data_IF_595361714875
#
_entry.id   IF_595361714875
#
_cell.length_a   1.000
_cell.length_b   1.000
_cell.length_c   1.000
_cell.angle_alpha   90.00
_cell.angle_beta   90.00
_cell.angle_gamma   90.00
#
_symmetry.space_group_name_H-M   'P 1'
#
loop_
_entity.id
_entity.type
_entity.pdbx_description
1 polymer ?
#
# COMPACT_ATOMS: atom_id res chain seq x y z
N UNK A 1 -1.08 13.84 -93.98
CA UNK A 1 -1.63 13.96 -92.88
C UNK A 1 -1.21 13.96 -91.51
N UNK A 2 -0.53 15.22 -91.07
CA UNK A 2 0.18 16.14 -89.82
C UNK A 2 -0.80 15.66 -88.55
N UNK A 3 -0.44 15.51 -87.79
CA UNK A 3 -0.38 15.61 -86.56
C UNK A 3 0.18 16.56 -85.86
N UNK A 4 -0.46 17.70 -85.50
CA UNK A 4 -0.14 18.68 -84.53
C UNK A 4 -0.24 18.14 -82.90
N UNK A 5 1.20 18.28 -82.52
CA UNK A 5 1.11 17.93 -81.12
C UNK A 5 1.18 19.22 -80.41
N UNK A 6 0.29 19.72 -79.70
CA UNK A 6 -0.49 20.42 -78.66
C UNK A 6 0.91 20.55 -77.65
N UNK A 7 1.47 22.07 -77.41
CA UNK A 7 2.57 22.26 -76.17
C UNK A 7 1.65 22.17 -74.78
N UNK A 8 2.31 21.28 -74.03
CA UNK A 8 2.50 21.20 -72.41
C UNK A 8 2.76 22.61 -71.50
N UNK A 9 1.91 23.07 -71.07
CA UNK A 9 2.03 24.33 -70.56
C UNK A 9 1.99 23.38 -68.74
N UNK A 10 3.69 23.32 -68.73
CA UNK A 10 4.05 22.82 -67.20
C UNK A 10 3.34 24.39 -66.36
N UNK A 11 2.42 24.24 -65.71
CA UNK A 11 2.08 24.65 -64.59
C UNK A 11 2.83 24.84 -63.37
N UNK A 12 4.08 25.94 -63.12
CA UNK A 12 5.34 25.83 -62.37
C UNK A 12 3.72 26.19 -60.89
N UNK A 13 3.56 25.86 -59.86
CA UNK A 13 3.17 25.93 -58.86
C UNK A 13 4.07 25.85 -57.96
N UNK A 14 4.45 27.38 -57.49
CA UNK A 14 4.78 27.62 -56.96
C UNK A 14 4.37 27.60 -54.96
N UNK A 15 4.86 26.21 -53.99
CA UNK A 15 4.36 26.48 -53.04
C UNK A 15 5.26 27.35 -52.08
N UNK A 16 4.64 28.51 -51.46
CA UNK A 16 5.15 28.83 -50.33
C UNK A 16 4.66 28.49 -49.11
N UNK A 17 5.77 27.31 -48.96
CA UNK A 17 6.00 26.80 -47.25
C UNK A 17 5.89 27.98 -46.15
N UNK A 18 5.05 28.48 -45.48
CA UNK A 18 5.26 29.67 -44.35
C UNK A 18 5.45 28.79 -43.68
N UNK A 19 6.75 28.80 -42.74
CA UNK A 19 7.16 28.29 -41.47
C UNK A 19 5.80 28.71 -40.45
N UNK A 20 4.99 27.86 -40.12
CA UNK A 20 4.55 27.31 -38.70
C UNK A 20 5.17 26.99 -37.56
N UNK A 21 6.08 28.67 -37.30
CA UNK A 21 6.69 28.47 -35.47
C UNK A 21 5.51 28.20 -34.62
N UNK A 22 4.93 26.83 -34.63
CA UNK A 22 4.31 26.58 -33.51
C UNK A 22 5.36 26.38 -32.35
N UNK A 23 6.12 27.63 -31.68
CA UNK A 23 6.37 27.14 -30.88
C UNK A 23 6.06 26.58 -29.60
N UNK A 24 5.85 25.45 -29.67
CA UNK A 24 5.54 24.34 -28.26
C UNK A 24 6.19 24.81 -26.86
N UNK A 25 5.31 25.59 -26.43
CA UNK A 25 5.76 26.41 -25.40
C UNK A 25 6.23 24.93 -24.44
N UNK A 26 7.23 25.73 -23.81
CA UNK A 26 8.59 24.74 -23.13
C UNK A 26 7.49 24.16 -21.60
N UNK A 27 7.48 22.72 -21.88
CA UNK A 27 6.69 22.51 -20.90
C UNK A 27 7.64 22.19 -19.96
N UNK A 28 8.00 22.72 -19.04
CA UNK A 28 8.66 23.01 -17.79
C UNK A 28 7.34 21.94 -16.94
N UNK A 29 8.32 20.81 -17.28
CA UNK A 29 7.92 19.71 -15.77
C UNK A 29 8.64 20.63 -14.67
N UNK A 30 8.21 21.00 -14.14
CA UNK A 30 8.49 20.95 -12.69
C UNK A 30 7.97 19.96 -11.78
N UNK A 31 8.80 19.10 -11.78
CA UNK A 31 8.94 17.77 -10.44
C UNK A 31 8.80 18.58 -9.25
N UNK A 32 7.94 19.24 -8.98
CA UNK A 32 7.51 19.16 -7.33
C UNK A 32 8.28 18.33 -6.42
N UNK A 33 9.89 18.53 -5.98
CA UNK A 33 10.38 17.69 -4.82
C UNK A 33 9.66 17.78 -3.22
N UNK A 34 9.69 16.55 -2.93
CA UNK A 34 9.17 16.64 -1.45
C UNK A 34 9.51 17.50 -0.87
N UNK A 35 8.83 18.43 0.34
CA UNK A 35 9.46 19.37 1.17
C UNK A 35 9.61 18.67 2.03
N UNK A 36 10.48 18.76 3.16
CA UNK A 36 10.66 18.28 4.71
C UNK A 36 10.75 19.56 5.41
N UNK A 37 10.04 19.53 6.58
CA UNK A 37 10.01 20.42 7.68
C UNK A 37 10.69 19.37 9.07
N UNK A 38 11.00 20.02 9.69
CA UNK A 38 11.74 19.87 10.99
C UNK A 38 10.55 19.97 11.63
N UNK A 39 9.92 19.59 12.54
CA UNK A 39 9.25 19.84 13.58
C UNK A 39 9.60 19.48 14.87
N UNK A 40 9.11 20.10 16.09
CA UNK A 40 9.50 19.71 17.36
C UNK A 40 9.31 18.67 17.71
N UNK A 41 8.91 17.70 17.38
CA UNK A 41 8.84 16.19 17.63
C UNK A 41 9.19 15.23 16.93
N UNK A 42 9.57 15.35 15.27
CA UNK A 42 9.76 14.82 14.45
C UNK A 42 9.93 15.48 12.84
N UNK A 43 10.19 14.91 12.04
CA UNK A 43 10.22 15.03 10.63
C UNK A 43 8.61 14.94 9.70
N UNK A 44 7.98 16.18 9.54
CA UNK A 44 7.24 16.23 8.14
C UNK A 44 7.48 16.13 6.99
N UNK A 45 7.13 15.22 6.44
CA UNK A 45 6.97 15.30 4.75
C UNK A 45 5.80 15.44 4.06
N UNK A 46 5.89 16.81 3.59
CA UNK A 46 4.66 17.50 2.28
C UNK A 46 4.63 16.34 0.89
N UNK A 47 3.43 15.22 0.89
CA UNK A 47 3.11 14.73 -0.16
C UNK A 47 2.14 15.41 -1.04
N UNK A 48 1.40 16.16 -0.88
CA UNK A 48 0.46 16.78 -2.08
C UNK A 48 1.07 17.55 -3.04
N UNK A 49 0.97 17.32 -4.10
CA UNK A 49 1.70 17.66 -5.24
C UNK A 49 3.15 18.25 -5.58
N UNK A 50 3.50 16.69 -4.92
CA UNK A 50 4.78 16.04 -4.95
C UNK A 50 5.13 14.86 -6.29
N UNK A 51 6.53 14.60 -6.69
CA UNK A 51 6.17 13.30 -6.95
C UNK A 51 5.87 11.76 -5.87
N UNK A 52 5.75 12.17 -4.40
CA UNK A 52 5.55 11.16 -3.69
C UNK A 52 3.75 11.01 -4.01
N UNK A 53 3.26 11.61 -4.27
CA UNK A 53 2.00 11.97 -4.20
C UNK A 53 1.16 11.42 -5.81
N UNK A 54 2.42 10.63 -6.77
CA UNK A 54 1.99 9.50 -7.51
C UNK A 54 2.53 8.55 -7.64
N UNK A 55 2.83 7.55 -6.71
CA UNK A 55 3.22 6.66 -6.36
C UNK A 55 2.70 5.56 -6.10
N UNK A 56 1.23 6.08 -6.48
CA UNK A 56 -0.02 5.01 -6.39
C UNK A 56 -0.66 4.40 -4.99
N UNK A 57 0.20 4.28 -4.10
CA UNK A 57 -0.33 3.70 -2.26
C UNK A 57 -0.16 3.96 -1.19
N UNK A 58 0.02 4.19 -0.18
CA UNK A 58 0.37 4.84 0.84
C UNK A 58 1.68 4.25 1.57
N UNK A 59 1.51 2.82 1.24
CA UNK A 59 2.76 2.03 1.41
C UNK A 59 4.04 2.46 0.52
N UNK A 60 3.82 2.95 -0.84
CA UNK A 60 4.58 3.56 -1.82
C UNK A 60 5.41 4.67 -1.22
N UNK A 61 4.41 5.47 -0.54
CA UNK A 61 4.88 6.78 -0.08
C UNK A 61 5.75 6.87 0.98
N UNK A 62 5.55 5.52 1.79
CA UNK A 62 6.11 5.70 3.66
C UNK A 62 7.53 4.73 2.85
N UNK A 63 7.85 4.09 2.12
CA UNK A 63 8.95 3.80 1.76
C UNK A 63 9.83 4.83 1.11
N UNK A 64 9.66 6.09 1.01
CA UNK A 64 10.46 7.18 0.54
C UNK A 64 10.61 7.88 1.44
N UNK A 65 9.85 7.98 2.59
CA UNK A 65 9.61 8.75 4.02
C UNK A 65 11.33 8.61 4.75
N UNK A 66 12.15 9.65 4.90
CA UNK A 66 13.40 9.40 5.45
C UNK A 66 13.16 9.48 6.60
N UNK A 67 14.31 8.10 7.35
CA UNK A 67 13.99 7.62 8.64
C UNK A 67 13.23 5.83 8.62
N UNK A 68 12.32 5.90 7.99
CA UNK A 68 11.69 4.98 7.63
C UNK A 68 11.58 3.90 6.84
N UNK A 69 11.92 2.64 7.26
CA UNK A 69 12.01 0.99 6.27
C UNK A 69 11.21 0.47 6.80
N UNK A 70 10.98 -0.41 5.28
CA UNK A 70 10.10 -1.38 5.29
C UNK A 70 11.22 -2.95 5.68
N UNK A 71 11.03 -3.64 6.89
CA UNK A 71 11.52 -4.96 6.98
C UNK A 71 10.34 -6.49 6.80
N UNK A 72 10.51 -6.95 6.18
CA UNK A 72 9.95 -8.57 6.33
C UNK A 72 8.21 -8.09 7.16
N UNK A 73 7.42 -7.36 5.82
CA UNK A 73 6.18 -6.79 6.13
C UNK A 73 5.82 -6.02 7.20
N UNK A 74 7.19 -5.31 7.41
CA UNK A 74 6.62 -4.20 9.08
C UNK A 74 7.32 -3.01 8.65
N UNK A 75 7.24 -1.51 9.17
CA UNK A 75 7.68 -0.87 9.35
C UNK A 75 8.82 -0.42 10.28
N UNK A 76 10.50 -0.40 10.28
CA UNK A 76 11.35 -0.07 10.98
C UNK A 76 11.78 1.28 11.13
N UNK A 77 11.70 2.08 12.37
CA UNK A 77 12.47 3.67 12.10
C UNK A 77 13.84 3.38 12.81
N UNK A 78 14.75 3.90 12.31
CA UNK A 78 16.14 3.75 12.38
C UNK A 78 16.45 3.85 14.05
N UNK A 79 16.81 2.94 15.10
CA UNK A 79 17.24 2.97 16.08
C UNK A 79 16.38 3.05 17.08
N UNK A 80 14.96 2.89 16.66
CA UNK A 80 13.93 3.10 17.38
C UNK A 80 12.79 1.87 17.60
N UNK A 81 12.97 1.02 16.52
CA UNK A 81 12.33 -0.05 16.45
C UNK A 81 10.67 0.16 15.42
N UNK A 82 9.96 -0.76 15.68
CA UNK A 82 8.67 -0.39 15.14
C UNK A 82 7.88 0.51 15.10
N UNK A 83 7.34 1.76 14.51
CA UNK A 83 6.41 2.68 14.52
C UNK A 83 4.76 2.27 15.51
N UNK A 84 4.17 3.11 15.62
CA UNK A 84 2.75 2.99 15.53
C UNK A 84 2.64 3.90 14.70
N UNK A 85 1.69 4.11 13.55
CA UNK A 85 0.77 4.04 12.59
C UNK A 85 -0.58 4.90 12.67
N UNK A 86 -0.32 6.33 12.43
CA UNK A 86 -2.02 6.82 12.50
C UNK A 86 -2.45 7.14 11.14
N UNK A 87 -3.45 7.23 10.52
CA UNK A 87 -4.01 7.67 9.54
C UNK A 87 -5.28 8.84 10.30
N UNK A 88 -5.08 9.66 9.69
CA UNK A 88 -6.08 11.23 10.35
C UNK A 88 -6.75 10.94 11.84
N UNK A 89 -5.51 10.66 12.71
CA UNK A 89 -5.76 10.42 14.10
C UNK A 89 -6.06 9.11 14.56
N UNK A 90 -6.44 8.32 13.64
CA UNK A 90 -7.30 6.76 13.87
C UNK A 90 -5.67 5.98 13.96
N UNK A 91 -5.42 5.14 14.82
CA UNK A 91 -4.94 3.75 15.43
C UNK A 91 -4.64 3.18 14.19
N UNK A 92 -3.99 2.99 12.97
CA UNK A 92 -3.76 1.75 11.74
C UNK A 92 -3.39 0.41 12.66
N UNK A 93 -4.17 -0.76 12.63
CA UNK A 93 -4.01 -2.01 13.52
C UNK A 93 -3.60 -2.82 12.48
N UNK A 94 -3.95 -2.53 11.15
CA UNK A 94 -3.51 -3.29 9.76
C UNK A 94 -2.50 -3.00 9.04
N UNK A 95 -1.76 -3.20 8.48
CA UNK A 95 -0.88 -2.36 7.59
C UNK A 95 -1.46 -2.93 6.03
N UNK A 96 -2.18 -3.93 5.92
CA UNK A 96 -2.82 -4.25 4.49
C UNK A 96 -3.99 -2.91 4.35
N UNK A 97 -4.53 -1.60 5.46
CA UNK A 97 -4.97 -0.45 4.86
C UNK A 97 -3.93 0.82 3.94
N UNK A 98 -2.97 0.15 4.40
CA UNK A 98 -2.02 1.50 3.56
C UNK A 98 -1.94 0.94 2.05
N UNK A 99 -2.04 0.03 1.39
CA UNK A 99 -2.10 -0.13 0.21
C UNK A 99 -3.47 -0.22 -0.60
N UNK A 100 -4.63 0.14 0.12
CA UNK A 100 -6.05 0.97 0.26
C UNK A 100 -5.61 1.70 -0.16
N UNK A 101 -4.60 3.14 0.60
CA UNK A 101 -4.87 4.50 0.89
C UNK A 101 -4.32 4.44 -0.55
N UNK A 102 -4.98 5.65 -1.64
CA UNK A 102 -3.85 5.95 -2.50
C UNK A 102 -2.79 7.42 -1.85
N UNK A 103 -2.07 7.47 -2.68
CA UNK A 103 -0.95 8.21 -2.51
C UNK A 103 -1.29 9.51 -2.61
N UNK A 104 -2.12 9.34 -3.83
CA UNK A 104 -2.82 11.45 -4.07
C UNK A 104 -3.16 12.16 -3.24
N UNK A 105 -4.07 10.98 -2.41
CA UNK A 105 -4.84 11.44 -0.86
C UNK A 105 -3.97 12.06 -0.03
N UNK A 106 -3.02 11.89 0.26
CA UNK A 106 -1.53 12.15 1.20
C UNK A 106 -1.90 13.66 1.61
N UNK A 107 -1.82 14.33 2.12
CA UNK A 107 -1.54 15.65 2.17
C UNK A 107 0.02 15.79 3.05
N UNK A 108 0.33 15.05 4.37
CA UNK A 108 1.12 15.30 4.40
C UNK A 108 1.57 13.63 5.27
N UNK A 109 3.10 13.17 5.88
CA UNK A 109 3.47 12.42 6.49
C UNK A 109 4.25 12.57 7.40
N UNK A 110 4.07 12.62 9.00
CA UNK A 110 5.15 12.84 10.12
C UNK A 110 5.72 11.66 10.44
N UNK A 111 6.64 11.75 10.66
CA UNK A 111 7.59 10.66 11.63
C UNK A 111 8.14 11.21 12.66
N UNK A 112 7.45 10.72 13.70
CA UNK A 112 7.54 11.41 14.98
C UNK A 112 8.76 10.59 15.95
N UNK A 113 9.68 10.98 16.42
CA UNK A 113 10.91 9.73 16.54
C UNK A 113 11.34 10.70 18.19
N UNK A 114 10.69 11.03 18.84
CA UNK A 114 10.59 11.26 19.73
C UNK A 114 9.34 12.10 20.46
N UNK A 115 8.44 10.78 20.86
CA UNK A 115 6.77 11.18 20.92
C UNK A 115 6.71 11.41 22.62
N UNK A 116 5.69 12.22 22.75
CA UNK A 116 5.85 13.04 23.74
C UNK A 116 4.94 12.04 25.00
N UNK A 117 4.76 12.67 25.91
CA UNK A 117 3.67 12.06 27.00
C UNK A 117 2.36 11.73 26.60
N UNK A 118 1.45 12.09 25.52
CA UNK A 118 0.19 11.78 24.94
C UNK A 118 0.43 9.95 24.49
N UNK A 119 1.51 9.60 24.24
CA UNK A 119 1.66 8.65 23.47
C UNK A 119 2.38 7.79 24.66
N UNK A 120 1.73 6.23 24.71
CA UNK A 120 2.58 4.90 26.08
C UNK A 120 3.86 5.35 26.24
N UNK A 121 4.41 5.01 27.36
CA UNK A 121 5.30 5.14 27.02
C UNK A 121 6.92 3.73 26.62
N UNK A 122 6.14 2.82 26.08
CA UNK A 122 6.55 2.02 24.89
C UNK A 122 6.66 2.48 24.01
N UNK A 123 6.11 3.22 23.47
CA UNK A 123 6.28 4.12 21.68
C UNK A 123 7.29 4.72 21.84
N UNK A 124 8.09 4.35 21.09
CA UNK A 124 9.15 4.63 20.77
C UNK A 124 9.84 5.81 19.27
N UNK A 125 8.39 5.27 18.16
CA UNK A 125 7.94 6.34 17.07
C UNK A 125 6.85 6.14 16.80
N UNK A 126 6.48 7.08 15.81
CA UNK A 126 5.28 7.23 15.59
C UNK A 126 5.10 7.88 14.10
N UNK A 127 4.13 7.53 13.11
CA UNK A 127 4.13 7.60 11.78
C UNK A 127 2.52 8.45 11.96
N UNK A 128 2.15 9.60 11.28
CA UNK A 128 1.45 10.42 11.07
C UNK A 128 0.64 10.53 9.82
N UNK A 129 0.15 9.57 9.27
CA UNK A 129 -0.42 10.20 7.92
C UNK A 129 -1.57 11.12 7.95
N UNK A 130 -2.02 12.33 7.58
CA UNK A 130 -2.99 13.22 7.37
C UNK A 130 -3.12 12.92 5.33
N UNK A 131 -4.49 12.82 5.36
CA UNK A 131 -5.23 12.99 4.22
C UNK A 131 -5.94 14.84 3.58
N UNK A 132 -5.69 14.44 2.83
CA UNK A 132 -6.44 15.76 2.39
C UNK A 132 -7.87 15.62 2.45
N UNK A 133 -8.72 16.63 2.81
CA UNK A 133 -10.30 16.42 2.89
C UNK A 133 -10.90 16.06 1.83
N UNK A 134 -11.61 15.51 1.61
CA UNK A 134 -12.23 14.96 0.08
C UNK A 134 -13.54 16.33 0.03
N UNK A 135 -13.17 16.92 -1.38
CA UNK A 135 -13.64 18.23 -1.89
C UNK A 135 -14.69 17.80 -2.41
N UNK A 136 -15.81 18.68 -2.65
CA UNK A 136 -16.96 18.42 -3.24
C UNK A 136 -18.15 17.63 -2.36
N UNK A 137 -19.38 17.97 -3.33
CA UNK A 137 -20.73 17.06 -3.14
C UNK A 137 -21.18 15.99 -4.04
N UNK A 138 -21.92 15.17 -4.30
CA UNK A 138 -22.36 13.93 -4.88
C UNK A 138 -21.64 13.02 -4.15
N UNK A 139 -21.70 12.08 -5.66
CA UNK A 139 -21.32 10.58 -5.65
C UNK A 139 -20.10 10.22 -6.80
N UNK A 140 -19.28 10.16 -5.91
CA UNK A 140 -17.41 9.57 -6.55
C UNK A 140 -17.26 8.49 -6.41
N UNK A 141 -16.69 7.40 -7.03
CA UNK A 141 -16.00 6.07 -7.00
C UNK A 141 -14.59 6.44 -7.74
N UNK A 142 -13.48 5.28 -7.97
CA UNK A 142 -12.55 4.91 -8.38
C UNK A 142 -12.33 3.24 -8.52
N UNK A 143 -11.73 3.18 -9.50
CA UNK A 143 -11.34 1.10 -9.42
C UNK A 143 -9.49 1.66 -9.61
N UNK A 144 -9.04 0.41 -8.93
CA UNK A 144 -7.73 0.25 -9.16
C UNK A 144 -7.98 -1.15 -9.36
N UNK A 145 -7.11 -1.48 -10.85
CA UNK A 145 -6.46 -2.74 -11.21
C UNK A 145 -5.58 -3.51 -11.06
N UNK A 146 -5.02 -4.05 -10.13
CA UNK A 146 -3.65 -4.53 -10.49
C UNK A 146 -3.50 -6.16 -11.43
N UNK A 147 -2.34 -6.12 -11.86
CA UNK A 147 -2.00 -7.31 -12.38
C UNK A 147 -0.16 -7.62 -11.96
N UNK A 148 0.30 -8.36 -11.59
CA UNK A 148 2.01 -8.51 -10.98
C UNK A 148 1.84 -9.88 -11.42
N UNK A 149 3.06 -10.44 -12.56
CA UNK A 149 3.62 -11.33 -13.08
C UNK A 149 5.15 -11.63 -12.57
N UNK A 150 5.02 -12.82 -11.43
CA UNK A 150 6.65 -13.17 -11.77
C UNK A 150 6.57 -14.32 -11.71
N UNK A 151 6.70 -15.46 -10.77
CA UNK A 151 6.95 -16.86 -10.91
C UNK A 151 5.47 -17.06 -11.32
N UNK A 152 4.54 -16.64 -10.23
CA UNK A 152 2.70 -16.82 -10.13
C UNK A 152 2.41 -15.69 -10.83
N UNK A 153 0.85 -15.11 -10.98
CA UNK A 153 0.15 -14.37 -11.23
C UNK A 153 -0.38 -13.95 -9.79
N UNK A 154 -0.70 -12.55 -9.73
CA UNK A 154 -1.76 -11.72 -8.75
C UNK A 154 -1.99 -10.71 -9.64
N UNK A 155 -3.27 -10.69 -8.28
CA UNK A 155 -4.50 -9.84 -8.91
C UNK A 155 -4.47 -8.86 -7.58
N UNK A 156 -4.68 -7.59 -7.94
CA UNK A 156 -5.49 -6.61 -6.69
C UNK A 156 -6.52 -6.14 -8.32
N UNK A 157 -8.01 -5.82 -6.81
CA UNK A 157 -9.00 -5.43 -7.57
C UNK A 157 -9.63 -4.33 -6.54
N UNK A 158 -9.69 -3.10 -6.75
CA UNK A 158 -9.93 -2.54 -5.34
C UNK A 158 -11.62 -1.45 -5.96
N UNK A 159 -12.29 -1.14 -5.45
CA UNK A 159 -13.53 -0.08 -5.53
C UNK A 159 -13.31 0.80 -4.50
N UNK A 160 -13.21 2.02 -4.62
CA UNK A 160 -13.66 2.55 -3.38
C UNK A 160 -14.73 3.74 -4.04
N UNK A 161 -15.61 4.13 -3.15
CA UNK A 161 -17.24 4.91 -3.68
C UNK A 161 -16.96 6.24 -2.41
N UNK A 162 -17.29 7.00 -2.77
CA UNK A 162 -17.82 8.26 -1.55
C UNK A 162 -19.33 8.41 -2.02
N UNK A 163 -20.12 9.06 -1.11
CA UNK A 163 -21.57 9.96 -1.49
C UNK A 163 -21.41 10.90 -0.55
N UNK A 164 -21.30 12.39 -0.71
CA UNK A 164 -21.60 13.26 -0.16
C UNK A 164 -22.75 14.56 0.14
N UNK A 165 -23.17 14.79 0.80
CA UNK A 165 -24.45 15.96 0.70
C UNK A 165 -24.17 16.27 1.80
N UNK A 166 -24.07 18.04 2.09
CA UNK A 166 -24.45 18.77 3.04
C UNK A 166 -23.04 18.35 4.17
N UNK A 167 -23.70 17.83 5.34
CA UNK A 167 -23.16 17.55 6.42
C UNK A 167 -22.82 16.38 6.30
N UNK A 168 -23.52 14.95 5.62
CA UNK A 168 -23.41 13.66 5.45
C UNK A 168 -22.24 13.30 4.49
N UNK A 169 -21.47 12.30 4.90
CA UNK A 169 -20.55 11.67 3.87
C UNK A 169 -20.18 10.69 4.43
N UNK A 170 -20.91 9.63 3.44
CA UNK A 170 -20.87 7.97 2.99
C UNK A 170 -19.64 7.66 2.38
N UNK A 171 -19.10 6.52 2.66
CA UNK A 171 -18.21 5.84 2.35
C UNK A 171 -17.94 4.31 1.89
N UNK A 172 -17.17 3.89 1.10
CA UNK A 172 -16.70 1.93 1.37
C UNK A 172 -15.85 1.68 0.18
N UNK A 173 -15.33 0.99 0.76
CA UNK A 173 -14.45 0.13 -0.24
C UNK A 173 -14.71 -1.31 0.10
N UNK A 174 -14.03 -1.46 -1.61
CA UNK A 174 -14.37 -3.17 -1.78
C UNK A 174 -12.77 -3.84 -2.25
N UNK A 175 -12.33 -4.72 -1.52
CA UNK A 175 -10.56 -4.75 -1.93
C UNK A 175 -10.76 -5.94 -1.82
N UNK A 176 -10.10 -6.92 -3.03
CA UNK A 176 -9.71 -8.42 -3.10
C UNK A 176 -8.24 -8.26 -3.90
N UNK A 177 -7.39 -9.06 -2.88
CA UNK A 177 -6.49 -9.29 -3.93
C UNK A 177 -6.25 -10.89 -4.16
N UNK A 178 -5.66 -11.65 -4.90
CA UNK A 178 -4.85 -12.85 -4.83
C UNK A 178 -3.12 -12.99 -4.74
N UNK A 179 -2.68 -13.70 -4.30
CA UNK A 179 -1.45 -13.61 -4.63
C UNK A 179 -0.70 -15.30 -4.29
N UNK A 180 -0.03 -15.60 -5.36
CA UNK A 180 0.67 -16.73 -5.36
C UNK A 180 2.58 -16.89 -4.77
N UNK A 181 3.14 -17.43 -4.53
CA UNK A 181 4.48 -16.77 -3.96
C UNK A 181 4.68 -18.50 -3.63
N UNK A 182 6.07 -18.36 -3.87
CA UNK A 182 7.37 -19.84 -3.66
C UNK A 182 8.23 -19.24 -3.06
N UNK A 183 8.84 -19.81 -1.73
CA UNK A 183 10.09 -20.04 -1.64
C UNK A 183 11.11 -21.63 -1.89
N UNK A 184 12.15 -21.03 -2.29
CA UNK A 184 12.97 -22.61 -2.88
C UNK A 184 14.60 -22.18 -2.03
N UNK A 185 14.73 -23.39 -0.82
CA UNK A 185 16.02 -23.08 -0.06
C UNK A 185 16.45 -23.87 -0.31
N UNK A 186 18.24 -24.25 -0.33
CA UNK A 186 18.91 -25.70 -0.13
C UNK A 186 20.13 -25.27 1.16
N UNK A 187 20.26 -25.82 2.15
CA UNK A 187 20.86 -25.49 3.43
C UNK A 187 21.66 -26.82 3.93
N UNK A 188 22.87 -26.46 4.31
CA UNK A 188 23.09 -27.81 5.09
C UNK A 188 23.14 -27.90 7.03
N UNK A 189 23.03 -28.51 7.42
CA UNK A 189 22.94 -28.82 8.81
C UNK A 189 24.14 -30.03 9.13
N UNK A 190 24.80 -29.85 10.34
CA UNK A 190 26.09 -30.45 10.98
C UNK A 190 25.82 -30.87 12.55
N UNK A 191 25.52 -32.08 13.13
CA UNK A 191 25.17 -31.91 14.30
C UNK A 191 26.67 -33.10 15.21
N UNK A 192 27.38 -32.44 15.91
CA UNK A 192 28.36 -32.90 16.34
C UNK A 192 27.91 -33.88 17.78
N UNK A 193 27.84 -35.01 17.51
CA UNK A 193 28.08 -35.78 19.37
C UNK A 193 28.45 -36.98 18.93
N UNK A 194 28.31 -38.02 19.28
CA UNK A 194 29.46 -39.02 19.34
C UNK A 194 29.93 -40.08 17.72
N UNK A 195 28.26 -39.22 16.51
CA UNK A 195 28.45 -39.74 15.35
C UNK A 195 28.52 -38.12 14.51
N UNK A 196 29.19 -38.16 13.58
CA UNK A 196 29.00 -37.19 12.91
C UNK A 196 27.59 -37.09 11.98
N UNK A 197 26.89 -36.22 12.19
CA UNK A 197 25.43 -36.18 11.23
C UNK A 197 25.72 -34.82 10.60
N UNK A 198 25.46 -35.66 9.00
CA UNK A 198 25.46 -34.20 8.07
C UNK A 198 24.16 -34.39 7.42
N UNK A 199 23.11 -33.47 6.90
CA UNK A 199 22.24 -33.30 6.48
C UNK A 199 22.23 -32.51 5.32
N UNK A 200 21.73 -32.56 3.96
CA UNK A 200 21.61 -32.07 2.69
C UNK A 200 20.40 -31.70 2.79
N UNK A 201 19.80 -30.19 2.97
CA UNK A 201 18.11 -30.01 2.55
C UNK A 201 17.76 -29.20 1.76
N UNK A 202 16.45 -30.01 1.04
CA UNK A 202 16.26 -29.16 -0.25
C UNK A 202 15.01 -28.43 0.37
N UNK A 203 14.27 -27.51 0.35
CA UNK A 203 13.21 -27.06 0.70
C UNK A 203 11.90 -26.37 -0.48
N UNK A 204 11.14 -26.51 -0.82
CA UNK A 204 10.03 -26.46 -1.69
C UNK A 204 9.03 -25.79 -1.08
N UNK A 205 8.58 -24.36 -0.60
CA UNK A 205 7.66 -24.04 -0.39
C UNK A 205 5.98 -22.73 -1.62
N UNK A 206 5.37 -23.64 -2.02
CA UNK A 206 4.62 -22.51 -2.24
C UNK A 206 2.93 -22.40 -1.94
N UNK A 207 2.64 -20.77 -1.62
CA UNK A 207 1.51 -20.19 -0.98
C UNK A 207 0.36 -19.88 -1.86
N UNK A 208 -0.75 -20.16 -1.62
CA UNK A 208 -1.73 -19.03 -2.61
C UNK A 208 -2.71 -18.51 -1.51
N UNK A 209 -2.45 -17.17 -1.52
CA UNK A 209 -3.46 -16.66 -0.42
C UNK A 209 -3.96 -15.57 -1.09
N UNK A 210 -5.93 -15.30 -0.60
CA UNK A 210 -6.67 -14.54 -1.04
C UNK A 210 -7.10 -13.63 0.62
N UNK A 211 -7.03 -12.38 -0.47
CA UNK A 211 -7.61 -11.44 0.96
C UNK A 211 -8.87 -10.44 0.36
N UNK A 212 -9.46 -10.59 1.09
CA UNK A 212 -11.06 -9.78 0.68
C UNK A 212 -11.01 -9.22 2.02
N UNK A 213 -11.69 -7.93 1.77
CA UNK A 213 -11.40 -6.63 2.62
C UNK A 213 -12.93 -5.23 2.49
N UNK A 214 -14.00 -5.89 3.09
CA UNK A 214 -15.25 -4.54 2.89
C UNK A 214 -15.11 -3.44 3.87
N UNK A 215 -14.74 -2.19 3.49
CA UNK A 215 -14.82 -1.37 4.29
C UNK A 215 -16.49 -0.20 4.03
N UNK A 216 -17.42 0.18 5.20
CA UNK A 216 -18.32 1.15 4.87
C UNK A 216 -18.03 1.71 6.17
N UNK A 217 -18.43 2.96 5.56
CA UNK A 217 -18.51 4.36 7.14
C UNK A 217 -19.43 5.33 6.65
N UNK A 218 -19.75 6.05 7.86
CA UNK A 218 -20.92 6.94 7.62
C UNK A 218 -19.80 8.31 8.33
N UNK A 219 -19.89 9.43 8.36
CA UNK A 219 -19.35 10.52 8.63
C UNK A 219 -20.28 11.41 8.84
N UNK A 220 -20.74 12.36 10.12
CA UNK A 220 -21.36 13.57 9.55
C UNK A 220 -20.58 14.93 10.62
N UNK A 221 -20.76 15.95 10.22
CA UNK A 221 -20.24 17.02 10.25
C UNK A 221 -21.58 18.33 11.09
N UNK A 222 -21.40 18.04 12.46
CA UNK A 222 -22.35 18.88 13.03
C UNK A 222 -22.04 20.66 12.91
N UNK A 223 -20.37 20.96 12.18
CA UNK A 223 -19.81 22.03 12.03
C UNK A 223 -18.25 22.18 11.75
N UNK A 224 -17.49 23.12 11.29
CA UNK A 224 -17.12 23.07 10.62
C UNK A 224 -15.58 21.95 11.65
N UNK A 225 -16.23 22.37 13.19
CA UNK A 225 -14.74 21.66 13.83
C UNK A 225 -14.99 20.38 14.52
N UNK A 226 -16.51 19.88 14.34
CA UNK A 226 -17.12 18.96 14.88
C UNK A 226 -17.62 17.82 14.33
N UNK A 227 -17.34 16.65 14.35
CA UNK A 227 -17.54 15.45 13.87
C UNK A 227 -18.30 14.28 14.46
N UNK A 228 -18.71 13.64 13.96
CA UNK A 228 -18.97 11.69 14.57
C UNK A 228 -18.82 11.22 13.75
N UNK A 229 -18.02 9.80 13.66
CA UNK A 229 -18.39 9.04 12.29
C UNK A 229 -18.64 7.08 13.33
N UNK A 230 -18.96 6.38 12.22
CA UNK A 230 -19.04 4.85 12.22
C UNK A 230 -18.40 4.22 11.18
N UNK A 231 -17.20 3.63 11.49
CA UNK A 231 -16.61 2.81 10.16
C UNK A 231 -16.70 1.51 11.10
N UNK A 232 -17.22 0.40 9.87
CA UNK A 232 -17.30 -1.18 9.83
C UNK A 232 -16.08 -1.62 8.99
N UNK A 233 -15.43 -2.97 9.64
CA UNK A 233 -14.54 -3.26 7.87
C UNK A 233 -15.06 -4.84 8.68
N UNK A 234 -14.41 -5.54 7.17
CA UNK A 234 -14.80 -6.96 6.99
C UNK A 234 -13.60 -7.68 6.44
N UNK A 235 -12.63 -8.28 6.94
CA UNK A 235 -12.03 -9.21 6.23
C UNK A 235 -11.83 -10.69 6.32
N UNK A 236 -11.39 -10.99 5.18
CA UNK A 236 -11.71 -12.57 5.02
C UNK A 236 -10.56 -12.68 4.39
N UNK A 237 -10.17 -14.11 4.79
CA UNK A 237 -8.87 -14.32 3.94
C UNK A 237 -9.61 -16.16 3.37
N UNK A 238 -10.59 -16.55 2.11
CA UNK A 238 -11.49 -17.43 1.97
C UNK A 238 -10.58 -18.63 1.78
N UNK A 239 -9.03 -18.94 1.13
CA UNK A 239 -8.40 -19.88 0.95
C UNK A 239 -6.70 -19.45 1.32
N UNK A 240 -6.53 -20.00 2.22
CA UNK A 240 -4.82 -20.18 2.18
C UNK A 240 -4.51 -21.36 2.02
N UNK A 241 -4.01 -21.92 0.88
CA UNK A 241 -3.17 -22.92 0.57
C UNK A 241 -1.61 -23.07 0.56
N UNK A 242 -1.03 -24.07 1.07
CA UNK A 242 0.26 -24.49 1.20
C UNK A 242 1.03 -25.73 0.74
N UNK A 243 1.60 -25.56 -0.23
CA UNK A 243 2.27 -26.88 -0.92
C UNK A 243 3.74 -27.13 -0.08
N UNK A 244 4.10 -27.72 0.70
CA UNK A 244 5.49 -27.39 1.07
C UNK A 244 6.59 -29.35 0.77
N UNK A 245 7.40 -29.16 0.09
CA UNK A 245 8.35 -30.52 -0.44
C UNK A 245 9.55 -30.02 0.56
N UNK A 246 10.21 -31.26 1.31
CA UNK A 246 11.00 -30.82 2.06
C UNK A 246 11.65 -32.25 2.02
N UNK A 247 13.26 -32.36 1.75
CA UNK A 247 13.98 -33.64 1.29
C UNK A 247 15.32 -33.48 1.79
N UNK A 248 15.95 -34.59 2.46
CA UNK A 248 16.98 -34.25 3.14
C UNK A 248 17.74 -35.45 3.05
N UNK A 249 19.20 -35.79 2.19
CA UNK A 249 19.94 -36.55 2.30
C UNK A 249 20.55 -36.44 3.87
N UNK A 250 20.70 -37.37 4.39
CA UNK A 250 21.30 -37.69 6.00
C UNK A 250 22.85 -38.74 5.58
N UNK A 251 23.46 -38.14 6.24
CA UNK A 251 24.83 -38.75 6.67
C UNK A 251 25.20 -39.22 7.76
N UNK A 252 25.82 -40.21 8.12
CA UNK A 252 26.85 -40.38 9.44
C UNK A 252 28.07 -40.87 9.12
N UNK A 253 28.94 -39.84 9.50
CA UNK A 253 30.31 -40.02 9.52
C UNK A 253 31.16 -39.98 8.32
N UNK A 254 30.04 -39.13 7.31
CA UNK A 254 30.35 -39.31 6.25
C UNK A 254 30.18 -40.09 5.00
N UNK A 255 29.22 -41.46 5.56
CA UNK A 255 28.71 -42.39 4.76
C UNK A 255 26.65 -42.15 4.58
N UNK A 256 26.22 -42.05 3.35
CA UNK A 256 25.12 -41.85 3.51
C UNK A 256 24.07 -42.99 4.14
N UNK A 257 23.32 -42.57 5.14
CA UNK A 257 22.30 -43.36 6.09
C UNK A 257 21.07 -43.50 5.44
N UNK A 258 20.35 -42.67 5.46
CA UNK A 258 19.06 -42.38 4.93
C UNK A 258 18.47 -40.74 4.05
N UNK A 259 17.60 -41.09 3.92
CA UNK A 259 16.93 -40.14 2.41
C UNK A 259 15.38 -39.86 3.27
N UNK A 260 15.28 -38.42 3.53
CA UNK A 260 14.00 -38.24 4.09
C UNK A 260 13.15 -37.12 3.13
N UNK A 261 11.87 -37.64 2.69
CA UNK A 261 10.63 -36.90 1.76
C UNK A 261 9.24 -36.71 2.58
N UNK A 262 9.58 -35.39 2.29
CA UNK A 262 8.07 -35.17 2.72
C UNK A 262 7.51 -34.14 1.61
N UNK A 263 6.16 -34.15 1.71
CA UNK A 263 5.42 -33.60 1.01
C UNK A 263 4.01 -33.36 1.40
N UNK A 264 3.75 -32.10 2.00
CA UNK A 264 2.80 -31.57 2.64
C UNK A 264 1.83 -30.74 2.18
N UNK A 265 0.62 -30.77 1.86
CA UNK A 265 -0.08 -29.99 1.71
C UNK A 265 -1.35 -29.92 2.37
N UNK A 266 -1.28 -28.67 3.00
CA UNK A 266 -2.41 -27.87 3.66
C UNK A 266 -3.26 -26.99 3.58
N UNK A 267 -4.19 -26.67 3.94
CA UNK A 267 -5.27 -25.58 3.62
C UNK A 267 -5.12 -24.51 5.13
N UNK A 268 -5.21 -23.55 5.49
CA UNK A 268 -5.43 -22.86 6.52
C UNK A 268 -6.95 -22.01 6.47
N UNK A 269 -7.97 -22.14 7.21
CA UNK A 269 -9.38 -21.99 7.14
C UNK A 269 -9.36 -20.74 8.45
N UNK A 270 -9.62 -19.26 7.74
CA UNK A 270 -9.73 -18.47 8.77
C UNK A 270 -11.10 -17.88 8.57
N UNK A 271 -11.60 -17.71 10.01
CA UNK A 271 -13.03 -17.15 10.47
C UNK A 271 -12.95 -15.73 9.67
N UNK A 272 -13.74 -14.95 9.16
CA UNK A 272 -13.93 -13.88 8.71
C UNK A 272 -13.65 -12.55 10.01
N UNK A 273 -12.92 -11.83 10.18
CA UNK A 273 -12.89 -10.78 11.23
C UNK A 273 -13.70 -9.43 10.93
N UNK A 274 -14.44 -9.27 11.95
CA UNK A 274 -14.87 -7.98 12.22
C UNK A 274 -14.79 -6.82 12.94
N UNK A 275 -14.16 -5.53 12.65
CA UNK A 275 -14.52 -4.55 13.28
C UNK A 275 -15.37 -3.21 12.99
N UNK A 276 -16.08 -2.61 14.20
CA UNK A 276 -16.79 -1.49 14.25
C UNK A 276 -15.92 -0.67 14.92
N UNK A 277 -15.52 0.64 14.08
CA UNK A 277 -14.82 1.75 14.37
C UNK A 277 -15.34 2.90 14.86
N UNK A 278 -15.53 3.33 16.40
CA UNK A 278 -17.05 4.94 16.49
C UNK A 278 -16.06 5.48 16.66
N UNK A 279 -15.51 6.74 15.98
CA UNK A 279 -15.29 7.83 16.68
C UNK A 279 -15.67 9.66 16.33
N UNK A 280 -15.08 10.57 17.47
CA UNK A 280 -15.91 11.97 17.77
C UNK A 280 -14.57 12.85 17.53
N UNK A 281 -14.68 13.88 16.82
CA UNK A 281 -13.57 14.63 16.25
C UNK A 281 -14.29 16.19 16.66
N UNK A 282 -13.25 17.24 17.69
CA UNK A 282 -14.22 17.80 18.04
C UNK A 282 -13.58 19.52 18.96
N UNK A 283 -14.39 20.03 18.89
CA UNK A 283 -13.52 21.34 20.05
C UNK A 283 -14.42 21.29 20.86
N UNK A 284 -14.36 21.88 21.91
CA UNK A 284 -15.14 22.76 23.45
C UNK A 284 -14.34 23.81 23.85
N UNK A 285 -15.25 24.70 23.29
CA UNK A 285 -14.41 25.83 23.26
C UNK A 285 -12.65 25.78 22.95
N UNK A 286 -11.36 25.69 23.73
CA UNK A 286 -10.73 25.83 23.59
C UNK A 286 -9.73 24.38 23.73
N UNK A 287 -10.51 23.70 24.19
CA UNK A 287 -10.18 21.94 24.30
C UNK A 287 -10.44 21.51 22.77
N UNK A 288 -9.46 20.61 22.69
CA UNK A 288 -9.75 19.77 21.35
C UNK A 288 -10.11 18.58 21.79
N UNK A 289 -11.04 17.46 21.76
CA UNK A 289 -11.79 16.42 21.89
C UNK A 289 -11.71 15.29 20.52
N UNK A 290 -11.27 14.45 20.91
CA UNK A 290 -10.76 13.06 20.03
C UNK A 290 -10.94 11.54 20.62
N UNK A 291 -12.20 11.41 20.73
CA UNK A 291 -12.30 10.03 21.22
C UNK A 291 -12.58 8.92 19.84
N UNK A 292 -12.00 7.98 20.31
CA UNK A 292 -11.99 6.68 19.48
C UNK A 292 -12.15 5.45 20.55
N UNK A 293 -13.33 4.73 19.40
CA UNK A 293 -13.63 3.51 20.05
C UNK A 293 -13.46 2.30 19.07
N UNK A 294 -13.07 1.14 19.34
CA UNK A 294 -12.92 0.07 18.09
C UNK A 294 -13.53 -1.28 18.95
N UNK A 295 -14.33 -1.66 18.53
CA UNK A 295 -14.74 -3.13 18.66
C UNK A 295 -14.40 -4.51 17.83
N UNK A 296 -13.93 -5.47 17.75
CA UNK A 296 -13.79 -6.32 17.51
C UNK A 296 -14.28 -7.82 17.80
N UNK A 297 -14.38 -8.34 16.60
CA UNK A 297 -15.26 -10.23 16.82
C UNK A 297 -14.79 -10.98 16.00
N UNK A 298 -14.78 -12.38 15.71
CA UNK A 298 -14.37 -12.77 14.70
C UNK A 298 -15.84 -14.12 14.66
#
# INVERSE_FOLDING_TARGET
MSWLYSGDKSLWVTIVMHEDVNLLGEVVVKGNRPSYKLTAEGLQTHVQGTVLSKMGTAEDVLKHIPGLQKKNDAYEVFGKGSPIIYVNGRLLRDLSELDQLKSEDIKNVELITSPGARYDASVKAVVKITTRPIKGEGFGFDVRSGYNQWEYAGFVEQLNWNYRRDKLDVFGTVYYRKSEGFDESRFTQDVHVDTLWHQDNYQFAKTNQQAFTNIAGVNYAFDENNSIGVKYTLKANPDARYHTIFNSDVYADGTHYDYLANDINATAYYNPSHSVNVYYKGMAGKTEIDFNADYLFD
#
